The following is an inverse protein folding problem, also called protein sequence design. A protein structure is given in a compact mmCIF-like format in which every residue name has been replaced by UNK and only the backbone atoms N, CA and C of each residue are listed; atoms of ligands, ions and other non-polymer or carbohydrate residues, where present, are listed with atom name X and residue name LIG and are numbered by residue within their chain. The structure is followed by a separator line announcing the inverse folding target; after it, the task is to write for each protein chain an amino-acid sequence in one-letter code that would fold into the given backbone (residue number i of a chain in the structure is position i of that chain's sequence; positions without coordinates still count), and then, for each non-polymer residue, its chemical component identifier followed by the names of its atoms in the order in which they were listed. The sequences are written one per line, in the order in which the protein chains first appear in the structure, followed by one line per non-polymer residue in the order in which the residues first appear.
data_IF_067531269358
#
_entry.id   IF_067531269358
#
_cell.length_a   1.000
_cell.length_b   1.000
_cell.length_c   1.000
_cell.angle_alpha   90.00
_cell.angle_beta   90.00
_cell.angle_gamma   90.00
#
_symmetry.space_group_name_H-M   'P 1'
#
loop_
_entity.id
_entity.type
_entity.pdbx_description
1 polymer ?
#
# COMPACT_ATOMS: atom_id res chain seq x y z
N UNK A 1 -36.55 7.21 14.02
CA UNK A 1 -35.62 6.33 12.92
C UNK A 1 -34.20 6.65 13.77
N UNK A 2 -33.40 5.63 12.34
CA UNK A 2 -32.10 5.52 12.83
C UNK A 2 -31.55 5.32 11.42
N UNK A 3 -30.07 5.85 11.58
CA UNK A 3 -29.00 5.77 10.30
C UNK A 3 -28.15 5.05 10.67
N UNK A 4 -27.59 3.87 10.20
CA UNK A 4 -26.24 3.34 10.64
C UNK A 4 -25.30 3.24 9.18
N UNK A 5 -23.63 2.52 10.05
CA UNK A 5 -23.11 2.64 8.77
C UNK A 5 -23.73 1.13 7.84
N UNK A 6 -23.68 1.65 6.06
CA UNK A 6 -24.09 0.92 5.29
C UNK A 6 -25.40 0.42 5.61
N UNK A 7 -26.83 1.42 6.52
CA UNK A 7 -27.41 1.22 5.95
C UNK A 7 -28.46 2.50 6.54
N UNK A 8 -28.22 3.68 5.31
CA UNK A 8 -29.05 4.64 5.35
C UNK A 8 -30.81 4.83 5.87
N UNK A 9 -30.45 6.11 6.51
CA UNK A 9 -32.14 6.12 6.67
C UNK A 9 -32.87 6.76 4.93
N UNK A 10 -33.99 5.72 4.94
CA UNK A 10 -34.76 6.25 3.69
C UNK A 10 -36.10 7.08 4.09
N UNK A 11 -36.30 7.47 5.34
CA UNK A 11 -37.63 8.44 5.09
C UNK A 11 -37.38 9.78 5.06
N UNK A 12 -37.99 10.70 5.21
CA UNK A 12 -38.18 12.02 5.31
C UNK A 12 -38.35 12.30 6.72
N UNK A 13 -37.04 13.72 6.81
CA UNK A 13 -37.46 14.27 7.97
C UNK A 13 -38.06 15.57 8.05
N UNK A 14 -39.44 15.47 8.88
CA UNK A 14 -39.74 16.93 8.84
C UNK A 14 -38.87 17.89 9.82
N UNK A 15 -39.61 19.23 9.85
CA UNK A 15 -38.96 20.36 10.32
C UNK A 15 -39.71 19.94 12.05
N UNK A 16 -38.79 20.21 12.71
CA UNK A 16 -38.93 19.92 14.42
C UNK A 16 -38.79 18.16 14.96
N UNK A 17 -37.89 17.27 13.51
CA UNK A 17 -37.81 15.93 14.05
C UNK A 17 -36.23 15.93 13.75
N UNK A 18 -35.80 14.60 14.63
CA UNK A 18 -34.27 14.25 14.03
C UNK A 18 -34.03 12.49 14.13
N UNK A 19 -33.06 12.15 13.38
CA UNK A 19 -33.31 10.96 13.34
C UNK A 19 -31.72 10.46 14.07
N UNK A 20 -31.73 9.62 14.48
CA UNK A 20 -30.17 9.18 14.96
C UNK A 20 -29.51 8.15 14.39
N UNK A 21 -28.68 9.38 14.43
CA UNK A 21 -27.28 8.89 13.82
C UNK A 21 -26.22 8.28 13.87
N UNK A 22 -25.53 7.05 13.62
CA UNK A 22 -24.40 6.63 14.26
C UNK A 22 -22.90 6.81 12.92
N UNK A 23 -22.20 7.02 13.61
CA UNK A 23 -20.84 6.68 12.91
C UNK A 23 -20.59 6.21 11.70
N UNK A 24 -19.95 6.63 10.69
CA UNK A 24 -19.60 5.99 9.19
C UNK A 24 -21.25 5.82 8.65
N UNK A 25 -22.03 6.24 8.70
CA UNK A 25 -23.77 6.49 8.60
C UNK A 25 -23.92 7.92 7.21
N UNK A 26 -24.98 7.54 6.49
CA UNK A 26 -24.84 8.15 5.22
C UNK A 26 -25.88 9.21 6.00
N UNK A 27 -25.19 10.90 5.85
CA UNK A 27 -25.89 11.99 6.38
C UNK A 27 -27.66 12.11 5.75
N UNK A 28 -28.51 11.98 6.09
CA UNK A 28 -30.01 11.94 5.75
C UNK A 28 -30.11 12.62 4.66
N UNK A 29 -31.16 12.80 3.92
CA UNK A 29 -31.56 13.94 2.99
C UNK A 29 -32.01 15.00 3.89
N UNK A 30 -32.18 16.22 3.75
CA UNK A 30 -32.87 17.50 4.23
C UNK A 30 -32.51 17.98 5.91
N UNK A 31 -31.19 16.98 6.14
CA UNK A 31 -30.80 17.81 7.17
C UNK A 31 -29.15 17.64 7.33
N UNK A 32 -28.30 18.86 7.79
CA UNK A 32 -26.98 18.86 7.01
C UNK A 32 -26.18 19.42 8.38
N UNK A 33 -26.79 19.05 10.19
CA UNK A 33 -26.06 18.74 10.69
C UNK A 33 -26.26 17.80 11.70
N UNK A 34 -25.49 17.14 12.74
CA UNK A 34 -25.20 16.08 13.77
C UNK A 34 -25.03 16.98 15.25
N UNK A 35 -26.26 16.88 16.10
CA UNK A 35 -25.58 16.86 17.38
C UNK A 35 -25.04 15.85 18.24
N UNK A 36 -23.75 15.98 18.51
CA UNK A 36 -22.97 14.88 19.34
C UNK A 36 -24.08 14.68 20.44
N UNK A 37 -23.95 13.21 21.04
CA UNK A 37 -24.94 12.54 22.08
C UNK A 37 -24.81 13.24 23.46
N UNK A 38 -23.78 13.78 23.52
CA UNK A 38 -23.37 14.59 24.98
C UNK A 38 -23.75 16.18 24.71
N UNK A 39 -24.26 16.00 24.18
CA UNK A 39 -25.27 17.87 23.46
C UNK A 39 -26.44 17.90 24.05
N UNK A 40 -27.21 16.72 23.83
CA UNK A 40 -28.18 16.32 23.82
C UNK A 40 -28.71 15.77 24.91
N UNK A 41 -30.20 15.99 24.81
CA UNK A 41 -30.76 15.18 26.41
C UNK A 41 -32.26 14.66 25.95
N UNK A 42 -32.00 13.53 25.56
CA UNK A 42 -33.29 12.36 25.27
C UNK A 42 -34.18 12.25 26.56
N UNK A 43 -35.62 12.39 25.82
CA UNK A 43 -36.83 12.05 26.87
C UNK A 43 -37.57 11.09 25.86
N UNK A 44 -37.56 10.03 25.86
CA UNK A 44 -38.36 8.86 25.26
C UNK A 44 -38.31 9.15 23.88
N UNK A 45 -39.56 10.36 23.30
CA UNK A 45 -39.43 10.35 21.86
C UNK A 45 -38.95 11.45 21.28
N UNK A 46 -38.51 12.36 22.08
CA UNK A 46 -38.14 14.19 22.30
C UNK A 46 -36.95 13.76 22.34
N UNK A 47 -36.00 14.86 21.56
CA UNK A 47 -34.00 15.06 22.12
C UNK A 47 -34.63 16.62 22.13
N UNK A 48 -33.97 17.02 22.96
CA UNK A 48 -33.54 18.35 23.25
C UNK A 48 -31.84 18.87 22.69
N UNK A 49 -31.83 19.86 21.95
CA UNK A 49 -30.15 20.48 21.84
C UNK A 49 -30.17 20.98 23.42
N UNK A 50 -29.12 20.56 23.82
CA UNK A 50 -28.19 21.58 25.00
C UNK A 50 -27.43 22.72 24.34
N UNK A 51 -27.15 22.89 23.24
CA UNK A 51 -26.41 23.96 22.66
C UNK A 51 -26.99 24.27 20.82
N UNK A 52 -26.50 25.45 20.46
CA UNK A 52 -26.99 25.43 19.32
C UNK A 52 -26.11 24.93 18.53
N UNK A 53 -26.52 24.54 17.19
CA UNK A 53 -25.61 23.56 16.26
C UNK A 53 -25.05 24.53 14.95
N UNK A 54 -23.97 24.46 14.55
CA UNK A 54 -23.86 25.27 13.41
C UNK A 54 -24.10 24.30 11.84
N UNK A 55 -25.00 25.25 10.69
CA UNK A 55 -24.42 24.51 9.75
C UNK A 55 -23.24 23.72 8.99
N UNK A 56 -23.63 22.07 9.05
CA UNK A 56 -22.25 21.47 8.92
C UNK A 56 -21.76 20.73 9.93
N UNK A 57 -22.12 21.21 11.46
CA UNK A 57 -21.62 20.91 12.57
C UNK A 57 -21.47 19.33 12.37
N UNK A 58 -20.38 18.42 12.79
CA UNK A 58 -20.03 16.73 12.39
C UNK A 58 -20.22 16.58 11.50
N UNK A 59 -20.56 16.89 10.58
CA UNK A 59 -20.60 16.22 9.10
C UNK A 59 -19.41 16.17 8.17
N UNK A 60 -19.33 15.08 7.71
CA UNK A 60 -18.27 15.14 6.43
C UNK A 60 -18.77 15.21 5.41
N UNK A 61 -18.33 16.60 4.14
CA UNK A 61 -18.73 16.78 2.90
C UNK A 61 -18.24 15.63 2.32
N UNK A 62 -19.30 15.26 1.20
CA UNK A 62 -18.53 14.43 0.17
C UNK A 62 -17.12 15.34 -0.68
N UNK A 63 -15.86 14.37 -0.84
CA UNK A 63 -14.83 15.33 -1.57
C UNK A 63 -13.64 15.53 -0.31
N UNK A 64 -14.19 15.41 0.86
CA UNK A 64 -13.06 15.80 2.11
C UNK A 64 -11.85 15.54 1.84
N UNK A 65 -11.95 14.26 2.01
CA UNK A 65 -10.69 13.26 1.80
C UNK A 65 -10.01 13.61 0.28
N UNK A 66 -10.65 13.30 -0.65
CA UNK A 66 -10.60 12.79 -2.10
C UNK A 66 -11.38 13.62 -2.76
N UNK A 67 -11.47 14.31 -3.64
CA UNK A 67 -12.25 15.09 -4.42
C UNK A 67 -12.71 14.14 -6.03
N UNK A 68 -13.35 14.21 -6.67
CA UNK A 68 -13.73 13.51 -8.31
C UNK A 68 -12.78 14.10 -8.81
N UNK A 69 -11.56 13.26 -9.57
CA UNK A 69 -10.93 13.28 -10.99
C UNK A 69 -9.60 14.13 -10.44
N UNK A 70 -9.32 14.30 -8.73
CA UNK A 70 -8.30 14.54 -7.76
C UNK A 70 -7.41 13.22 -8.56
N UNK A 71 -5.85 13.55 -8.51
CA UNK A 71 -4.86 12.81 -8.91
C UNK A 71 -4.40 12.04 -7.47
N UNK A 72 -4.30 10.78 -7.20
CA UNK A 72 -4.19 10.05 -6.09
C UNK A 72 -3.04 9.79 -6.25
N UNK A 73 -1.96 9.63 -7.23
CA UNK A 73 -0.44 9.17 -7.04
C UNK A 73 0.25 9.27 -8.54
N UNK A 74 1.24 10.14 -8.96
CA UNK A 74 1.63 10.22 -10.07
C UNK A 74 2.05 8.58 -10.51
N UNK A 75 2.30 8.86 -11.95
CA UNK A 75 3.26 7.82 -13.34
C UNK A 75 4.80 7.94 -12.21
N UNK A 76 5.59 6.60 -11.67
CA UNK A 76 6.26 6.60 -11.40
C UNK A 76 6.89 6.85 -9.83
N UNK A 77 5.69 7.15 -8.78
CA UNK A 77 5.57 7.10 -7.33
C UNK A 77 5.93 5.82 -6.88
N UNK A 78 6.89 4.91 -5.80
CA UNK A 78 6.95 4.04 -5.57
C UNK A 78 5.82 3.70 -4.60
N UNK A 79 5.15 2.95 -4.82
CA UNK A 79 3.88 2.52 -3.96
C UNK A 79 4.35 2.21 -2.63
N UNK A 80 3.59 2.70 -2.03
CA UNK A 80 4.14 2.25 -0.32
C UNK A 80 2.41 1.69 0.07
N UNK A 81 2.69 1.01 1.58
CA UNK A 81 1.15 0.47 2.29
C UNK A 81 0.54 1.35 2.55
N UNK A 82 0.28 2.82 2.83
CA UNK A 82 -0.27 3.91 2.79
C UNK A 82 -1.29 3.92 1.72
N UNK A 83 -0.36 4.04 0.90
CA UNK A 83 -0.58 4.52 -1.20
C UNK A 83 -1.77 3.59 -1.48
N UNK A 84 -1.55 2.05 -1.17
CA UNK A 84 -2.23 0.90 -1.40
C UNK A 84 -3.76 0.93 -1.03
N UNK A 85 -3.52 1.44 0.52
CA UNK A 85 -4.89 1.52 1.07
C UNK A 85 -5.97 3.12 0.62
N UNK A 86 -5.14 4.11 0.45
CA UNK A 86 -5.86 5.23 -0.40
C UNK A 86 -6.77 4.95 -1.42
N UNK A 87 -5.35 3.92 -2.37
CA UNK A 87 -6.27 3.67 -3.86
C UNK A 87 -7.45 2.56 -3.62
N UNK A 88 -7.53 1.85 -2.26
CA UNK A 88 -8.32 1.08 -2.03
C UNK A 88 -10.01 1.59 -1.91
N UNK A 89 -9.36 2.86 -0.97
CA UNK A 89 -10.83 3.15 -0.11
C UNK A 89 -11.27 4.19 -1.60
N UNK A 90 -10.35 4.36 -2.48
CA UNK A 90 -10.76 4.95 -3.93
C UNK A 90 -11.52 3.87 -4.74
N UNK A 91 -11.78 2.80 -4.62
CA UNK A 91 -11.86 2.04 -5.51
C UNK A 91 -11.70 1.38 -6.53
N UNK A 92 -9.77 1.59 -6.38
CA UNK A 92 -9.34 0.76 -7.69
C UNK A 92 -8.74 -0.67 -7.06
N UNK A 93 -8.98 -1.37 -7.74
CA UNK A 93 -8.97 -2.72 -7.19
C UNK A 93 -7.81 -2.89 -8.02
N UNK A 94 -7.57 -2.50 -9.07
CA UNK A 94 -6.00 -2.94 -9.86
C UNK A 94 -5.56 -1.28 -10.43
N UNK A 95 -4.02 -1.59 -10.56
CA UNK A 95 -3.24 -0.42 -11.14
C UNK A 95 -2.21 -1.08 -12.02
N UNK A 96 -1.73 -0.59 -13.07
CA UNK A 96 -0.60 -0.43 -13.68
C UNK A 96 1.28 0.10 -13.07
N UNK A 97 1.64 -1.30 -13.05
CA UNK A 97 2.86 -0.50 -12.65
C UNK A 97 3.88 -1.12 -13.20
N UNK A 98 5.06 -0.88 -13.16
CA UNK A 98 6.32 -1.32 -13.85
C UNK A 98 6.73 -2.60 -14.03
N UNK A 99 6.77 -3.59 -14.70
CA UNK A 99 7.44 -4.69 -14.57
C UNK A 99 9.06 -4.79 -13.67
N UNK A 100 8.59 -5.45 -13.29
CA UNK A 100 10.17 -5.75 -12.10
C UNK A 100 11.05 -6.02 -13.07
N UNK A 101 12.74 -5.67 -12.76
CA UNK A 101 13.50 -5.94 -14.10
C UNK A 101 14.06 -7.05 -13.24
N UNK A 102 14.62 -7.87 -14.78
CA UNK A 102 15.27 -9.11 -13.99
C UNK A 102 17.07 -8.50 -13.71
N UNK A 103 17.88 -9.03 -12.77
CA UNK A 103 19.21 -8.90 -12.42
C UNK A 103 19.99 -10.27 -12.37
N UNK A 104 20.48 -10.87 -12.98
CA UNK A 104 21.76 -11.97 -12.74
C UNK A 104 22.87 -11.43 -12.23
N UNK A 105 23.33 -11.95 -10.75
CA UNK A 105 25.09 -11.85 -10.77
C UNK A 105 25.41 -12.60 -10.60
N UNK A 106 26.43 -12.83 -11.45
CA UNK A 106 27.41 -13.86 -11.47
C UNK A 106 28.91 -13.40 -10.60
N UNK A 107 29.74 -14.07 -10.45
CA UNK A 107 30.92 -14.00 -10.17
C UNK A 107 31.78 -14.67 -11.03
N UNK A 108 33.50 -13.66 -11.67
CA UNK A 108 34.41 -14.32 -12.49
C UNK A 108 35.68 -14.63 -11.93
N UNK A 109 36.48 -15.82 -12.04
CA UNK A 109 37.58 -15.99 -11.49
C UNK A 109 37.97 -16.99 -11.06
N UNK A 110 39.25 -17.56 -11.65
CA UNK A 110 39.95 -18.68 -11.04
C UNK A 110 40.00 -19.48 -10.00
N UNK A 111 40.51 -18.34 -9.70
CA UNK A 111 40.76 -17.89 -7.71
C UNK A 111 39.35 -18.12 -6.68
N UNK A 112 38.64 -17.57 -7.50
CA UNK A 112 36.70 -17.85 -6.68
C UNK A 112 36.58 -19.26 -6.34
N UNK A 113 36.10 -19.60 -4.93
CA UNK A 113 35.16 -20.67 -4.72
C UNK A 113 33.80 -20.43 -4.32
N UNK A 114 33.08 -20.94 -4.39
CA UNK A 114 31.85 -21.13 -3.35
C UNK A 114 31.63 -21.47 -1.88
N UNK A 115 31.20 -20.67 -0.90
CA UNK A 115 31.54 -21.37 0.48
C UNK A 115 31.15 -22.79 0.88
N UNK A 116 29.80 -23.21 -0.07
CA UNK A 116 29.04 -23.90 0.22
C UNK A 116 29.72 -25.35 -0.48
N UNK A 117 30.25 -25.32 -1.69
CA UNK A 117 31.45 -26.07 -1.97
C UNK A 117 32.78 -26.50 -1.89
N UNK A 118 33.07 -25.31 -0.88
CA UNK A 118 34.68 -25.95 0.14
C UNK A 118 34.27 -26.70 1.54
N UNK A 119 34.07 -27.93 1.25
CA UNK A 119 33.90 -28.63 2.57
C UNK A 119 35.28 -28.90 3.92
N UNK A 120 36.66 -28.43 3.14
CA UNK A 120 37.78 -28.73 3.84
C UNK A 120 38.63 -27.31 3.81
N UNK A 121 37.67 -26.27 3.40
CA UNK A 121 38.20 -24.48 3.84
C UNK A 121 38.89 -24.37 1.94
N UNK A 122 39.71 -23.31 1.71
CA UNK A 122 40.37 -23.19 0.86
C UNK A 122 41.97 -23.70 0.12
N UNK A 123 42.04 -23.93 -0.84
CA UNK A 123 43.53 -24.35 -1.34
C UNK A 123 44.40 -23.04 -1.36
N UNK A 124 45.80 -23.23 -1.55
CA UNK A 124 46.58 -22.16 -1.72
C UNK A 124 46.06 -21.40 -3.06
N UNK A 125 46.13 -20.10 -3.26
CA UNK A 125 45.63 -19.18 -3.99
C UNK A 125 44.31 -19.39 -4.59
N UNK A 126 43.43 -19.90 -3.27
CA UNK A 126 41.82 -19.52 -3.71
C UNK A 126 41.34 -18.62 -2.46
N UNK A 127 39.94 -17.72 -3.07
CA UNK A 127 39.50 -16.90 -1.71
C UNK A 127 38.05 -17.72 -2.21
N UNK A 128 37.39 -17.17 -0.98
CA UNK A 128 35.48 -17.43 -1.12
C UNK A 128 35.20 -16.06 -1.78
N UNK A 129 34.10 -16.36 -2.53
CA UNK A 129 33.50 -15.60 -3.52
C UNK A 129 32.47 -14.36 -1.90
N UNK A 130 32.95 -13.33 -1.99
CA UNK A 130 32.27 -12.34 -1.00
C UNK A 130 31.38 -11.89 -1.67
N UNK A 131 31.79 -10.96 -3.25
CA UNK A 131 31.12 -10.32 -3.80
C UNK A 131 29.72 -10.32 -4.41
N UNK A 132 29.47 -11.74 -5.14
CA UNK A 132 28.17 -12.23 -5.32
C UNK A 132 27.23 -12.27 -4.17
N UNK A 133 27.55 -12.91 -2.95
CA UNK A 133 26.31 -12.96 -1.79
C UNK A 133 26.15 -11.17 -1.48
N UNK A 134 27.04 -10.79 -1.06
CA UNK A 134 26.81 -9.18 -0.63
C UNK A 134 26.40 -8.17 -1.83
N UNK A 135 26.51 -8.26 -3.02
CA UNK A 135 26.07 -7.66 -4.41
C UNK A 135 24.36 -8.42 -4.46
N UNK A 136 24.25 -9.22 -4.46
CA UNK A 136 23.02 -10.22 -4.72
C UNK A 136 22.05 -9.41 -3.09
N UNK A 137 22.41 -9.67 -1.80
CA UNK A 137 21.91 -8.78 -0.65
C UNK A 137 21.87 -7.60 -1.22
N UNK A 138 22.43 -6.56 -1.39
CA UNK A 138 22.20 -5.09 -1.66
C UNK A 138 21.42 -5.18 -3.12
N UNK A 139 20.73 -6.14 -3.60
CA UNK A 139 19.80 -5.94 -4.99
C UNK A 139 18.51 -6.48 -4.50
N UNK A 140 18.57 -7.19 -3.29
CA UNK A 140 17.37 -7.91 -3.14
C UNK A 140 16.57 -6.93 -2.72
N UNK A 141 15.07 -7.05 -3.57
CA UNK A 141 14.29 -5.98 -2.99
C UNK A 141 13.17 -6.52 -4.06
N UNK A 142 11.94 -6.47 -3.38
CA UNK A 142 10.66 -6.39 -4.34
C UNK A 142 10.64 -6.43 -5.82
N UNK A 143 10.90 -4.86 -6.53
CA UNK A 143 11.50 -4.69 -7.49
C UNK A 143 12.23 -5.10 -8.65
N UNK A 144 13.26 -6.35 -7.79
CA UNK A 144 14.26 -7.44 -8.99
C UNK A 144 13.78 -8.51 -8.92
N UNK A 145 13.82 -9.24 -9.86
CA UNK A 145 13.98 -10.51 -10.34
C UNK A 145 15.85 -10.95 -10.26
N UNK A 146 16.20 -11.49 -8.81
CA UNK A 146 16.79 -11.31 -8.71
C UNK A 146 17.55 -13.28 -8.95
N UNK A 147 18.57 -13.44 -9.99
CA UNK A 147 19.04 -14.42 -10.26
C UNK A 147 20.39 -14.57 -9.74
N UNK A 148 20.90 -16.16 -9.27
CA UNK A 148 22.15 -16.60 -8.99
C UNK A 148 22.80 -16.99 -10.04
N UNK A 149 24.17 -16.20 -10.77
CA UNK A 149 24.53 -17.27 -12.25
C UNK A 149 25.58 -17.86 -11.72
N UNK A 150 25.83 -18.25 -10.28
CA UNK A 150 27.16 -18.52 -10.00
C UNK A 150 28.43 -17.94 -10.40
N UNK A 151 29.89 -18.98 -10.06
CA UNK A 151 30.61 -18.37 -10.49
C UNK A 151 31.15 -19.06 -12.02
N UNK A 152 31.69 -18.38 -12.84
CA UNK A 152 32.21 -18.58 -14.02
C UNK A 152 33.33 -18.54 -14.11
N UNK A 153 34.48 -19.25 -14.44
CA UNK A 153 35.56 -19.55 -15.33
C UNK A 153 36.37 -18.28 -15.66
N UNK A 154 37.58 -17.40 -15.65
CA UNK A 154 37.91 -16.35 -16.90
C UNK A 154 38.13 -16.98 -18.21
N UNK A 155 37.33 -17.29 -18.71
CA UNK A 155 37.24 -18.03 -20.35
C UNK A 155 36.35 -16.93 -21.04
N UNK A 156 36.45 -16.59 -21.87
CA UNK A 156 36.01 -16.46 -23.16
C UNK A 156 34.67 -16.58 -23.23
N UNK A 157 34.56 -17.87 -23.55
CA UNK A 157 33.44 -18.94 -23.95
C UNK A 157 33.09 -19.32 -22.76
N UNK A 158 32.81 -19.61 -22.34
CA UNK A 158 32.11 -19.46 -20.49
C UNK A 158 31.32 -18.38 -19.91
N UNK A 159 32.13 -17.39 -20.41
CA UNK A 159 31.36 -15.95 -19.68
C UNK A 159 30.32 -15.59 -20.85
N UNK A 160 30.82 -15.82 -22.21
CA UNK A 160 29.79 -15.92 -23.38
C UNK A 160 28.90 -16.46 -23.41
N UNK A 161 28.65 -17.40 -22.75
CA UNK A 161 27.64 -18.22 -22.65
C UNK A 161 26.76 -18.20 -21.50
N UNK A 162 27.78 -17.43 -20.33
CA UNK A 162 26.86 -17.13 -18.91
C UNK A 162 25.91 -16.00 -19.16
N UNK A 163 26.48 -15.19 -20.14
CA UNK A 163 25.47 -13.60 -20.58
C UNK A 163 24.76 -14.33 -21.26
N UNK A 164 24.73 -14.77 -22.30
CA UNK A 164 23.45 -15.23 -23.18
C UNK A 164 22.77 -15.91 -22.00
N UNK A 165 22.99 -16.48 -21.36
CA UNK A 165 22.14 -17.79 -20.33
C UNK A 165 21.31 -16.79 -19.24
N UNK A 166 21.99 -15.45 -19.01
CA UNK A 166 21.06 -14.70 -18.07
C UNK A 166 20.77 -13.52 -18.73
N UNK A 167 20.39 -13.22 -20.18
CA UNK A 167 19.26 -12.72 -20.62
C UNK A 167 17.99 -13.54 -20.88
#
# INVERSE_FOLDING_TARGET
GQARAGHPFNGAIAKDEAVEIYTGAVMPDGVNAVAMHEDCTRNDMTVRLNKMLTSGANNRPAGENLAVGEVILHAGTRLTAPMIGQLAAAGHATIAVQNRLSATVLSTGDEIIDVTAAENGTTFGQIFDANRPMVMAALGNEAIILRDGGIVADDRDALASAYQSAL
#
